data_IF_751009320919
#
_entry.id   IF_751009320919
#
_cell.length_a   1.000
_cell.length_b   1.000
_cell.length_c   1.000
_cell.angle_alpha   90.00
_cell.angle_beta   90.00
_cell.angle_gamma   90.00
#
_symmetry.space_group_name_H-M   'P 1'
#
loop_
_entity.id
_entity.type
_entity.pdbx_description
1 polymer ?
#
# COMPACT_ATOMS: atom_id res chain seq x y z
N UNK A 1 14.45 18.77 -0.89
CA UNK A 1 14.64 17.59 -1.04
C UNK A 1 15.79 16.95 -1.73
N UNK A 2 16.61 16.37 -1.70
CA UNK A 2 17.48 15.62 -2.41
C UNK A 2 16.85 14.75 -2.89
N UNK A 3 17.67 14.69 -4.44
CA UNK A 3 16.81 14.10 -5.41
C UNK A 3 17.66 12.53 -5.33
N UNK A 4 17.16 11.29 -4.83
CA UNK A 4 17.80 9.99 -4.56
C UNK A 4 17.72 9.90 -6.52
N UNK A 5 19.37 9.27 -6.82
CA UNK A 5 19.10 8.46 -8.05
C UNK A 5 18.24 7.64 -7.75
N UNK A 6 17.93 6.92 -9.16
CA UNK A 6 17.36 5.78 -9.75
C UNK A 6 17.70 4.55 -9.04
N UNK A 7 18.62 4.27 -9.34
CA UNK A 7 19.84 2.92 -9.26
C UNK A 7 19.80 3.21 -7.58
N UNK A 8 19.62 4.17 -6.57
CA UNK A 8 18.93 4.32 -5.25
C UNK A 8 17.93 3.69 -4.60
N UNK A 9 16.73 3.89 -5.95
CA UNK A 9 15.90 4.08 -5.18
C UNK A 9 15.17 2.40 -4.59
N UNK A 10 15.83 1.23 -4.86
CA UNK A 10 15.29 -0.16 -4.60
C UNK A 10 16.39 -0.33 -3.07
N UNK A 11 17.63 0.22 -2.83
CA UNK A 11 18.16 0.52 -1.85
C UNK A 11 17.36 1.21 -0.76
N UNK A 12 16.97 2.31 -1.13
CA UNK A 12 16.35 3.05 0.15
C UNK A 12 15.04 2.32 0.14
N UNK A 13 14.04 1.97 -0.82
CA UNK A 13 12.82 1.56 -0.42
C UNK A 13 13.01 0.46 0.30
N UNK A 14 14.47 -0.53 0.34
CA UNK A 14 14.42 -1.83 1.23
C UNK A 14 15.19 -1.02 2.42
N UNK A 15 15.78 -0.20 2.56
CA UNK A 15 16.12 0.04 4.11
C UNK A 15 14.96 0.98 4.49
N UNK A 16 13.66 1.13 4.13
CA UNK A 16 12.33 1.55 4.79
C UNK A 16 11.80 0.47 5.47
N UNK A 17 12.14 -0.30 5.17
CA UNK A 17 11.14 -2.00 5.15
C UNK A 17 11.29 -2.31 7.09
N UNK A 18 10.61 -2.54 7.59
CA UNK A 18 10.23 -3.46 8.91
C UNK A 18 11.51 -4.18 8.86
N UNK A 19 12.56 -4.38 9.75
CA UNK A 19 13.72 -5.72 10.21
C UNK A 19 12.91 -7.21 9.13
N UNK A 20 11.61 -7.26 9.98
CA UNK A 20 10.69 -8.37 9.95
C UNK A 20 10.75 -8.83 8.85
N UNK A 21 10.49 -7.86 7.26
CA UNK A 21 10.66 -8.07 6.13
C UNK A 21 11.58 -8.54 4.68
N UNK A 22 12.71 -8.22 5.67
CA UNK A 22 13.74 -8.06 4.33
C UNK A 22 13.99 -9.63 4.60
N UNK A 23 13.54 -10.60 5.37
CA UNK A 23 13.86 -12.08 5.26
C UNK A 23 12.90 -12.44 4.16
N UNK A 24 11.77 -11.43 4.24
CA UNK A 24 11.16 -11.87 2.88
C UNK A 24 11.45 -11.77 1.53
N UNK A 25 12.51 -10.88 1.62
CA UNK A 25 12.73 -10.07 0.46
C UNK A 25 13.93 -11.11 -0.31
N UNK A 26 14.60 -11.47 0.43
CA UNK A 26 15.43 -12.98 0.26
C UNK A 26 15.06 -13.62 -0.37
N UNK A 27 14.21 -13.38 -0.68
CA UNK A 27 13.04 -14.70 -1.67
C UNK A 27 12.69 -14.21 -2.63
N UNK A 28 12.98 -12.95 -3.44
CA UNK A 28 12.93 -12.29 -4.63
C UNK A 28 13.90 -12.73 -5.29
N UNK A 29 13.96 -13.32 -7.03
CA UNK A 29 14.93 -13.23 -7.86
C UNK A 29 16.06 -12.74 -7.57
N UNK A 30 17.42 -12.63 -7.79
CA UNK A 30 18.15 -11.67 -7.53
C UNK A 30 18.97 -10.94 -8.54
N UNK A 31 18.83 -11.36 -9.59
CA UNK A 31 19.14 -10.53 -10.87
C UNK A 31 17.91 -9.65 -11.46
N UNK A 32 16.65 -9.61 -10.64
CA UNK A 32 15.81 -8.37 -10.70
C UNK A 32 15.56 -7.19 -9.54
N UNK A 33 16.55 -7.64 -8.45
CA UNK A 33 16.53 -7.05 -7.64
C UNK A 33 16.48 -5.39 -7.25
N UNK A 34 17.58 -5.00 -8.64
CA UNK A 34 17.95 -3.66 -9.54
C UNK A 34 16.67 -3.04 -9.65
N UNK A 35 15.55 -3.86 -10.65
CA UNK A 35 14.53 -3.49 -10.96
C UNK A 35 13.50 -2.77 -10.43
N UNK A 36 13.15 -1.10 -10.19
CA UNK A 36 12.13 -0.31 -8.99
C UNK A 36 10.89 -1.10 -9.28
N UNK A 37 10.43 -1.44 -10.76
CA UNK A 37 9.10 -1.61 -10.78
C UNK A 37 8.63 -2.99 -10.36
N UNK A 38 9.61 -3.88 -10.99
CA UNK A 38 9.28 -5.38 -10.58
C UNK A 38 9.34 -5.43 -9.09
N UNK A 39 10.43 -4.83 -8.46
CA UNK A 39 10.50 -4.50 -6.74
C UNK A 39 9.45 -4.59 -6.15
N UNK A 40 8.89 -3.18 -6.44
CA UNK A 40 7.52 -2.49 -6.38
C UNK A 40 6.40 -3.71 -6.73
N UNK A 41 6.27 -4.10 -7.63
CA UNK A 41 5.13 -4.95 -8.06
C UNK A 41 5.14 -6.29 -7.14
N UNK A 42 6.26 -6.78 -6.79
CA UNK A 42 6.35 -7.73 -5.85
C UNK A 42 6.06 -7.92 -4.71
N UNK A 43 6.13 -6.44 -4.28
CA UNK A 43 5.87 -5.97 -2.93
C UNK A 43 4.59 -5.85 -2.97
N UNK A 44 4.01 -4.88 -3.94
CA UNK A 44 2.60 -4.54 -3.89
C UNK A 44 1.97 -5.93 -3.70
N UNK A 45 2.36 -7.31 -4.74
CA UNK A 45 1.78 -8.16 -5.07
C UNK A 45 1.24 -9.13 -3.63
N UNK A 46 2.90 -9.38 -3.05
CA UNK A 46 3.07 -10.02 -1.87
C UNK A 46 2.31 -9.27 -0.48
N UNK A 47 2.17 -7.91 -0.01
CA UNK A 47 1.11 -7.23 0.68
C UNK A 47 -0.23 -7.54 0.36
N UNK A 48 -0.69 -7.82 -0.61
CA UNK A 48 -1.95 -7.63 -1.19
C UNK A 48 -2.29 -6.62 -1.69
N UNK A 49 -1.69 -5.27 -1.37
CA UNK A 49 -1.71 -3.98 -1.70
C UNK A 49 -2.93 -3.59 -2.77
N UNK A 50 -3.75 -4.34 -3.33
CA UNK A 50 -4.36 -4.48 -4.29
C UNK A 50 -5.61 -3.12 -3.94
N UNK A 51 -6.56 -3.10 -4.89
CA UNK A 51 -7.79 -2.35 -4.95
C UNK A 51 -8.73 -2.78 -4.38
N UNK A 52 -8.83 -4.33 -4.33
CA UNK A 52 -9.74 -5.26 -3.90
C UNK A 52 -9.46 -5.24 -2.27
N UNK A 53 -8.27 -5.50 -2.08
CA UNK A 53 -7.91 -5.80 -0.62
C UNK A 53 -8.16 -4.31 0.05
N UNK A 54 -7.63 -3.52 -0.24
CA UNK A 54 -7.67 -1.96 0.31
C UNK A 54 -9.10 -1.88 0.49
N UNK A 55 -10.38 -2.12 -0.41
CA UNK A 55 -11.66 -1.77 -0.18
C UNK A 55 -12.21 -2.80 0.90
N UNK A 56 -11.41 -3.95 0.78
CA UNK A 56 -12.53 -5.05 1.81
C UNK A 56 -11.85 -4.74 3.46
N UNK A 57 -10.28 -3.93 3.43
CA UNK A 57 -9.80 -3.94 4.57
C UNK A 57 -10.37 -2.65 5.00
N UNK A 58 -11.53 -1.73 4.04
CA UNK A 58 -12.08 -0.24 4.47
C UNK A 58 -13.50 -0.82 4.91
N UNK A 59 -14.37 -1.77 4.00
CA UNK A 59 -15.47 -1.96 4.09
C UNK A 59 -15.76 -2.67 5.20
N UNK A 60 -14.71 -3.66 5.57
CA UNK A 60 -15.22 -4.88 6.48
C UNK A 60 -14.49 -3.92 8.13
N UNK A 61 -14.11 -3.50 8.02
CA UNK A 61 -13.55 -2.56 8.98
C UNK A 61 -13.92 -3.20 10.61
N UNK A 62 -13.03 -3.34 11.18
CA UNK A 62 -13.48 -3.78 12.89
C UNK A 62 -12.60 -3.00 13.35
N UNK A 63 -13.34 -1.88 14.79
CA UNK A 63 -12.72 -1.72 15.44
C UNK A 63 -11.86 -2.70 16.33
N UNK A 64 -10.30 -3.06 16.18
CA UNK A 64 -10.36 -4.16 17.67
C UNK A 64 -10.39 -3.21 19.09
N UNK A 65 -10.58 -4.06 20.04
CA UNK A 65 -10.60 -3.83 21.43
C UNK A 65 -9.21 -3.29 22.25
N UNK A 66 -9.62 -1.98 22.54
CA UNK A 66 -8.84 -1.46 23.45
C UNK A 66 -7.74 -0.20 22.74
N UNK A 67 -7.96 -0.25 20.87
CA UNK A 67 -7.66 0.54 20.23
C UNK A 67 -7.76 1.98 20.29
N UNK A 68 -6.86 3.11 20.58
CA UNK A 68 -7.30 4.22 20.38
C UNK A 68 -7.82 5.13 19.14
N UNK A 69 -8.63 5.59 19.23
CA UNK A 69 -9.62 5.85 18.17
C UNK A 69 -8.57 7.42 17.33
N UNK A 70 -7.77 7.42 17.36
CA UNK A 70 -6.78 8.52 16.72
C UNK A 70 -5.41 7.03 15.79
N UNK A 71 -5.88 5.93 15.96
CA UNK A 71 -4.89 4.82 15.44
C UNK A 71 -6.11 4.20 14.21
N UNK A 72 -7.72 3.99 14.84
CA UNK A 72 -8.74 3.93 14.30
C UNK A 72 -8.86 4.55 12.63
N UNK A 73 -9.10 5.82 13.15
CA UNK A 73 -8.72 7.21 11.67
C UNK A 73 -7.86 6.78 11.05
N UNK A 74 -6.55 7.24 11.66
CA UNK A 74 -5.36 6.79 11.04
C UNK A 74 -5.35 5.70 9.90
N UNK A 75 -6.01 4.27 10.47
CA UNK A 75 -6.21 3.08 9.64
C UNK A 75 -7.26 3.16 8.82
N UNK A 76 -8.21 3.35 8.66
CA UNK A 76 -9.42 4.10 8.37
C UNK A 76 -8.92 4.72 7.09
N UNK A 77 -8.22 5.77 6.69
CA UNK A 77 -7.50 6.82 6.07
C UNK A 77 -6.59 6.67 5.29
N UNK A 78 -5.74 5.41 5.43
CA UNK A 78 -4.60 4.53 4.99
C UNK A 78 -5.23 3.64 4.13
N UNK A 79 -6.52 3.01 4.13
CA UNK A 79 -7.19 2.48 3.53
C UNK A 79 -7.88 2.92 2.10
N UNK A 80 -8.40 4.09 3.12
CA UNK A 80 -9.33 4.31 2.17
C UNK A 80 -8.43 5.31 1.26
N UNK A 81 -7.43 6.34 1.52
CA UNK A 81 -6.59 6.77 0.40
C UNK A 81 -5.88 6.23 -0.54
N UNK A 82 -5.50 5.05 -0.05
CA UNK A 82 -4.81 3.87 -0.85
C UNK A 82 -6.05 3.15 -2.16
N UNK A 83 -6.99 2.88 -1.34
CA UNK A 83 -7.94 2.58 -2.69
C UNK A 83 -8.46 3.37 -3.45
N UNK A 84 -8.52 4.96 -3.09
CA UNK A 84 -8.77 5.71 -3.64
C UNK A 84 -7.76 5.77 -5.22
N UNK A 85 -6.62 5.88 -4.87
CA UNK A 85 -4.90 6.21 -5.05
C UNK A 85 -4.84 5.15 -6.22
N UNK A 86 -5.35 4.08 -5.91
CA UNK A 86 -5.31 2.57 -6.88
C UNK A 86 -6.70 3.05 -8.06
N UNK A 87 -8.05 3.32 -7.73
CA UNK A 87 -8.86 3.85 -8.95
C UNK A 87 -8.84 4.87 -9.53
N UNK A 88 -7.84 5.62 -9.32
CA UNK A 88 -7.62 7.10 -9.63
C UNK A 88 -8.77 8.05 -9.38
N UNK A 89 -8.98 7.66 -8.22
CA UNK A 89 -10.44 8.84 -7.98
C UNK A 89 -9.85 10.17 -7.17
N UNK A 90 -10.46 11.29 -7.89
CA UNK A 90 -9.39 12.45 -7.67
C UNK A 90 -10.48 13.27 -6.90
N UNK A 91 -11.92 13.19 -6.80
CA UNK A 91 -12.84 14.39 -6.08
C UNK A 91 -14.20 13.42 -5.85
N UNK A 92 -15.28 14.05 -5.32
CA UNK A 92 -16.09 13.08 -4.18
C UNK A 92 -16.92 12.94 -5.09
N UNK A 93 -16.92 13.40 -6.50
CA UNK A 93 -18.19 12.52 -7.16
C UNK A 93 -17.70 11.52 -7.80
N UNK A 94 -16.35 11.27 -8.10
CA UNK A 94 -15.62 9.83 -8.87
C UNK A 94 -15.95 8.65 -7.58
N UNK A 95 -15.96 9.24 -6.16
CA UNK A 95 -16.20 8.24 -4.97
C UNK A 95 -17.42 7.85 -5.23
N UNK A 96 -18.41 9.09 -4.70
CA UNK A 96 -19.95 8.44 -5.22
C UNK A 96 -20.22 7.46 -6.48
N UNK A 97 -19.62 7.77 -7.37
CA UNK A 97 -20.02 7.11 -8.19
C UNK A 97 -18.90 5.13 -8.12
N UNK A 98 -17.88 5.35 -7.59
CA UNK A 98 -17.05 4.50 -7.44
C UNK A 98 -17.87 3.29 -6.09
N UNK A 99 -18.63 4.14 -5.35
CA UNK A 99 -19.23 3.67 -3.77
C UNK A 99 -20.72 2.77 -4.52
N UNK A 100 -21.57 3.58 -5.33
CA UNK A 100 -22.10 2.79 -6.41
C UNK A 100 -22.58 1.55 -7.47
N UNK A 101 -21.28 1.51 -8.04
CA UNK A 101 -20.60 0.79 -8.49
C UNK A 101 -20.00 -1.05 -7.12
N UNK A 102 -20.11 -0.42 -6.45
CA UNK A 102 -18.97 -1.60 -5.42
C UNK A 102 -20.31 -2.04 -4.62
N UNK A 103 -21.60 -1.81 -4.47
CA UNK A 103 -22.54 -2.86 -4.44
C UNK A 103 -22.84 -4.09 -4.79
#
# INVERSE_FOLDING_TARGET
MAEIEETEWVNHLLGLLPVKLEEQIIKLPGDKITDYDFVKAKLLERFKLNAETLRTKFMNFQRPQGTLWKYLIFDLRTHLDGWLGTQEVKDFEGLKDLMITDQ
#
